data_IF_790622242352
#
_entry.id   IF_790622242352
#
_cell.length_a   1.000
_cell.length_b   1.000
_cell.length_c   1.000
_cell.angle_alpha   90.00
_cell.angle_beta   90.00
_cell.angle_gamma   90.00
#
_symmetry.space_group_name_H-M   'P 1'
#
loop_
_entity.id
_entity.type
_entity.pdbx_description
1 polymer ?
#
# COMPACT_ATOMS: atom_id res chain seq x y z
N UNK A 1 -7.94 67.42 -12.92
CA UNK A 1 -8.96 67.08 -12.60
C UNK A 1 -10.01 66.10 -13.35
N UNK A 2 -9.89 66.61 -14.50
CA UNK A 2 -10.48 66.07 -15.64
C UNK A 2 -10.53 64.68 -16.06
N UNK A 3 -9.69 63.10 -16.24
CA UNK A 3 -9.42 62.04 -15.91
C UNK A 3 -9.68 61.20 -14.97
N UNK A 4 -10.39 61.76 -13.92
CA UNK A 4 -10.89 60.96 -13.01
C UNK A 4 -12.26 60.55 -13.21
N UNK A 5 -13.25 61.91 -13.14
CA UNK A 5 -14.46 61.31 -13.75
C UNK A 5 -14.74 60.57 -14.59
N UNK A 6 -14.16 60.75 -16.00
CA UNK A 6 -14.16 59.66 -16.91
C UNK A 6 -13.91 58.54 -16.60
N UNK A 7 -13.07 57.80 -15.81
CA UNK A 7 -12.82 56.76 -15.42
C UNK A 7 -14.18 55.75 -14.35
N UNK A 8 -14.70 56.98 -13.28
CA UNK A 8 -15.67 56.74 -12.89
C UNK A 8 -17.39 56.73 -13.38
N UNK A 9 -17.32 57.29 -14.46
CA UNK A 9 -18.50 56.92 -15.33
C UNK A 9 -18.87 56.09 -16.11
N UNK A 10 -17.61 55.60 -16.89
CA UNK A 10 -17.12 54.23 -17.73
C UNK A 10 -17.15 53.25 -17.13
N UNK A 11 -17.13 53.29 -15.47
CA UNK A 11 -16.81 51.79 -14.61
C UNK A 11 -18.43 51.83 -14.05
N UNK A 12 -19.53 52.96 -13.55
CA UNK A 12 -20.86 53.09 -13.67
C UNK A 12 -21.40 52.34 -14.79
N UNK A 13 -21.41 52.60 -16.21
CA UNK A 13 -21.70 52.41 -17.28
C UNK A 13 -21.63 50.67 -17.48
N UNK A 14 -20.00 50.20 -17.00
CA UNK A 14 -19.75 48.55 -17.32
C UNK A 14 -20.97 48.02 -16.30
N UNK A 15 -21.31 48.89 -14.89
CA UNK A 15 -21.80 48.07 -13.95
C UNK A 15 -23.06 48.09 -14.14
N UNK A 16 -23.66 48.93 -14.65
CA UNK A 16 -24.88 49.21 -15.22
C UNK A 16 -25.11 48.04 -16.55
N UNK A 17 -24.41 47.89 -17.37
CA UNK A 17 -24.93 47.02 -18.56
C UNK A 17 -24.51 45.41 -17.81
N UNK A 18 -23.77 45.31 -17.09
CA UNK A 18 -23.35 44.09 -16.27
C UNK A 18 -25.03 43.84 -15.56
N UNK A 19 -25.45 44.94 -14.39
CA UNK A 19 -26.51 44.52 -13.86
C UNK A 19 -27.68 44.22 -14.57
N UNK A 20 -28.04 44.93 -15.44
CA UNK A 20 -29.01 44.91 -16.69
C UNK A 20 -28.92 43.56 -17.27
N UNK A 21 -27.73 43.19 -18.18
CA UNK A 21 -27.36 41.79 -18.73
C UNK A 21 -27.92 40.37 -17.30
N UNK A 22 -27.38 40.67 -16.19
CA UNK A 22 -27.68 39.90 -15.37
C UNK A 22 -28.99 39.73 -15.01
N UNK A 23 -29.68 40.76 -14.51
CA UNK A 23 -31.18 40.68 -14.28
C UNK A 23 -32.13 40.24 -15.84
N UNK A 24 -31.70 40.48 -16.92
CA UNK A 24 -32.27 39.71 -17.99
C UNK A 24 -32.28 38.59 -17.81
N UNK A 25 -31.13 37.97 -17.60
CA UNK A 25 -30.44 36.65 -17.96
C UNK A 25 -31.53 36.16 -16.33
N UNK A 26 -31.32 36.61 -15.15
CA UNK A 26 -32.35 35.90 -14.07
C UNK A 26 -33.74 36.03 -14.47
N UNK A 27 -34.50 36.79 -15.32
CA UNK A 27 -35.66 37.20 -15.77
C UNK A 27 -36.05 35.59 -16.69
N UNK A 28 -35.26 35.77 -17.78
CA UNK A 28 -35.24 34.77 -18.92
C UNK A 28 -35.59 32.94 -17.92
N UNK A 29 -34.31 32.55 -16.70
CA UNK A 29 -34.17 31.90 -16.33
C UNK A 29 -36.01 31.74 -15.44
N UNK A 30 -35.90 32.32 -14.97
CA UNK A 30 -36.87 32.51 -13.73
C UNK A 30 -38.68 31.88 -14.29
N UNK A 31 -38.59 32.81 -15.85
CA UNK A 31 -39.79 32.52 -16.88
C UNK A 31 -40.02 30.90 -17.22
N UNK A 32 -38.32 30.57 -17.95
CA UNK A 32 -38.31 29.29 -18.08
C UNK A 32 -38.34 28.14 -17.04
N UNK A 33 -37.81 28.73 -15.57
CA UNK A 33 -38.65 27.62 -14.62
C UNK A 33 -39.86 27.55 -14.67
N UNK A 34 -40.24 28.96 -14.63
CA UNK A 34 -42.11 28.92 -14.35
C UNK A 34 -42.83 28.03 -15.64
N UNK A 35 -42.31 28.28 -16.78
CA UNK A 35 -42.95 27.30 -17.83
C UNK A 35 -42.53 25.51 -17.07
N UNK A 36 -41.07 25.36 -17.08
CA UNK A 36 -41.06 23.90 -16.38
C UNK A 36 -41.78 23.31 -15.40
N UNK A 37 -42.39 24.34 -14.58
CA UNK A 37 -42.93 23.68 -13.37
C UNK A 37 -44.56 23.51 -13.90
N UNK A 38 -45.17 24.68 -14.70
CA UNK A 38 -46.50 24.89 -14.63
C UNK A 38 -46.85 23.57 -16.00
N UNK A 39 -45.72 23.23 -17.20
CA UNK A 39 -46.30 22.53 -18.35
C UNK A 39 -45.71 21.15 -17.97
N UNK A 40 -44.80 20.76 -17.24
CA UNK A 40 -43.85 19.48 -17.76
C UNK A 40 -44.40 18.72 -16.28
N UNK A 41 -45.26 17.65 -16.11
CA UNK A 41 -45.50 16.61 -15.61
C UNK A 41 -44.10 16.38 -14.68
N UNK A 42 -44.22 15.92 -13.30
CA UNK A 42 -43.77 16.06 -12.32
C UNK A 42 -42.27 14.75 -12.94
N UNK A 43 -42.79 13.70 -13.83
CA UNK A 43 -42.01 12.36 -14.07
C UNK A 43 -41.01 13.17 -15.33
N UNK A 44 -41.51 13.96 -15.82
CA UNK A 44 -40.59 14.89 -17.15
C UNK A 44 -39.66 15.58 -16.80
N UNK A 45 -40.06 16.29 -15.51
CA UNK A 45 -38.91 17.57 -14.97
C UNK A 45 -37.35 16.76 -14.83
N UNK A 46 -37.51 15.95 -14.02
CA UNK A 46 -36.12 15.31 -14.02
C UNK A 46 -35.43 14.91 -15.22
N UNK A 47 -35.98 14.02 -16.16
CA UNK A 47 -35.55 14.00 -17.43
C UNK A 47 -35.28 15.65 -17.98
N UNK A 48 -35.82 16.77 -17.93
CA UNK A 48 -35.79 17.90 -17.93
C UNK A 48 -34.42 18.72 -17.76
N UNK A 49 -34.44 18.48 -16.05
CA UNK A 49 -33.01 19.15 -15.60
C UNK A 49 -32.00 18.26 -15.41
N UNK A 50 -32.49 17.15 -15.67
CA UNK A 50 -30.68 16.29 -15.75
C UNK A 50 -30.22 15.86 -17.75
N UNK A 51 -31.53 16.06 -18.70
CA UNK A 51 -31.02 16.57 -19.83
C UNK A 51 -30.23 18.00 -20.15
N UNK A 52 -30.79 18.84 -19.59
CA UNK A 52 -29.92 20.37 -19.50
C UNK A 52 -28.40 20.05 -18.48
N UNK A 53 -28.23 19.22 -17.73
CA UNK A 53 -27.64 19.49 -16.59
C UNK A 53 -26.33 18.83 -17.77
N UNK A 54 -26.79 17.45 -18.56
CA UNK A 54 -25.92 16.64 -19.45
C UNK A 54 -25.59 17.88 -21.22
N UNK A 55 -26.46 18.57 -20.95
CA UNK A 55 -25.89 19.45 -22.56
C UNK A 55 -24.69 20.69 -21.81
N UNK A 56 -25.11 21.02 -20.46
CA UNK A 56 -23.99 22.27 -19.82
C UNK A 56 -22.67 21.32 -19.56
N UNK A 57 -22.56 19.97 -18.98
CA UNK A 57 -22.06 19.30 -18.53
C UNK A 57 -20.21 19.20 -20.13
N UNK A 58 -21.28 19.23 -21.32
CA UNK A 58 -20.80 18.65 -22.67
C UNK A 58 -19.76 20.06 -22.87
N UNK A 59 -20.18 21.40 -22.68
CA UNK A 59 -19.57 22.27 -22.45
C UNK A 59 -18.39 22.66 -21.12
N UNK A 60 -18.31 22.00 -20.41
CA UNK A 60 -17.19 21.92 -19.14
C UNK A 60 -15.91 21.49 -19.82
N UNK A 61 -15.14 22.58 -19.47
CA UNK A 61 -13.88 21.96 -20.15
C UNK A 61 -12.97 20.90 -18.54
N UNK A 62 -13.74 20.68 -17.61
CA UNK A 62 -13.66 20.11 -16.35
C UNK A 62 -13.87 19.00 -17.03
N UNK A 63 -12.96 17.71 -16.56
CA UNK A 63 -13.06 16.37 -16.16
C UNK A 63 -12.43 15.85 -15.12
N UNK A 64 -13.89 15.52 -14.27
CA UNK A 64 -13.51 14.24 -13.19
C UNK A 64 -13.33 13.00 -13.24
N UNK A 65 -12.56 12.48 -12.62
CA UNK A 65 -12.28 11.20 -12.47
C UNK A 65 -12.67 10.47 -10.80
N UNK A 66 -13.63 9.54 -10.81
CA UNK A 66 -13.77 9.00 -9.49
C UNK A 66 -13.31 8.35 -9.71
N UNK A 67 -12.49 7.67 -8.45
CA UNK A 67 -11.48 6.58 -7.84
C UNK A 67 -12.16 6.21 -6.81
N UNK A 68 -13.08 5.01 -7.11
CA UNK A 68 -13.65 4.08 -5.88
C UNK A 68 -12.73 3.50 -4.90
N UNK A 69 -13.07 2.93 -3.24
CA UNK A 69 -12.65 2.63 -2.62
C UNK A 69 -12.08 1.27 -3.17
N UNK A 70 -12.88 0.65 -3.13
CA UNK A 70 -12.83 -1.02 -4.20
C UNK A 70 -13.19 -1.21 -5.77
N UNK A 71 -12.12 -2.17 -6.08
CA UNK A 71 -12.27 -2.76 -7.73
C UNK A 71 -12.90 -3.75 -7.41
N UNK A 72 -14.28 -4.22 -7.39
CA UNK A 72 -15.17 -5.42 -7.23
C UNK A 72 -14.60 -5.57 -5.84
N UNK A 73 -14.40 -6.93 -5.34
CA UNK A 73 -13.73 -7.55 -4.36
C UNK A 73 -12.53 -7.13 -3.23
N UNK A 74 -11.91 -6.02 -4.06
CA UNK A 74 -10.68 -6.09 -3.60
C UNK A 74 -10.44 -4.14 -3.07
N UNK A 75 -9.07 -3.90 -2.88
CA UNK A 75 -9.25 -2.14 -2.32
C UNK A 75 -8.53 -2.01 -3.71
N UNK A 76 -8.89 -0.47 -4.31
CA UNK A 76 -7.95 0.15 -5.30
C UNK A 76 -7.20 0.55 -4.93
N UNK A 77 -5.96 0.22 -5.46
CA UNK A 77 -4.34 0.94 -4.87
C UNK A 77 -4.41 1.99 -5.46
N UNK A 78 -5.08 2.82 -6.79
CA UNK A 78 -5.03 4.18 -6.67
C UNK A 78 -5.91 4.78 -5.38
N UNK A 79 -7.03 4.44 -4.84
CA UNK A 79 -7.60 4.87 -3.83
C UNK A 79 -6.67 4.97 -2.54
N UNK A 80 -5.93 3.64 -2.65
CA UNK A 80 -4.90 3.78 -1.37
C UNK A 80 -4.01 4.37 -1.30
N UNK A 81 -3.35 4.48 -2.24
CA UNK A 81 -2.36 5.71 -2.85
C UNK A 81 -2.70 7.10 -2.28
N UNK A 82 -3.60 7.68 -2.99
CA UNK A 82 -4.33 8.99 -3.00
C UNK A 82 -4.91 9.48 -1.29
N UNK A 83 -5.17 8.17 -0.13
CA UNK A 83 -5.38 8.48 1.08
C UNK A 83 -3.82 8.65 1.71
N UNK A 84 -3.10 8.11 1.40
CA UNK A 84 -1.83 8.56 1.73
C UNK A 84 -1.42 9.66 1.57
N UNK A 85 -1.33 9.89 0.49
CA UNK A 85 -0.32 11.14 -0.67
C UNK A 85 -0.98 12.31 0.04
N UNK A 86 -2.45 12.30 -0.25
CA UNK A 86 -3.73 13.75 -0.03
C UNK A 86 -3.18 14.05 1.59
N UNK A 87 -3.21 12.56 2.30
CA UNK A 87 -3.37 12.83 3.86
C UNK A 87 -1.80 13.36 4.12
N UNK A 88 -0.61 13.73 3.28
CA UNK A 88 0.20 14.68 3.75
C UNK A 88 0.08 15.36 3.33
N UNK A 89 -0.36 16.05 2.26
CA UNK A 89 -0.89 17.58 1.69
C UNK A 89 -1.67 18.47 2.92
N UNK A 90 -1.29 18.65 3.48
CA UNK A 90 -2.61 19.38 4.49
C UNK A 90 -1.99 20.76 4.25
N UNK A 91 -3.09 21.39 3.92
CA UNK A 91 -2.96 23.31 3.16
C UNK A 91 -3.22 24.04 4.32
N UNK A 92 -2.84 25.34 4.40
CA UNK A 92 -3.47 26.48 5.29
C UNK A 92 -4.99 26.47 5.63
N UNK A 93 -5.79 26.13 4.00
CA UNK A 93 -7.30 26.06 4.40
C UNK A 93 -7.51 24.75 4.06
N UNK A 94 -6.81 23.79 4.62
CA UNK A 94 -7.68 22.84 5.07
C UNK A 94 -7.85 22.80 6.39
N UNK A 95 -9.54 23.03 6.38
CA UNK A 95 -10.69 23.10 7.70
C UNK A 95 -10.73 22.16 8.57
N UNK A 96 -10.46 20.63 8.48
CA UNK A 96 -10.67 19.07 9.03
C UNK A 96 -10.05 18.54 8.24
N UNK A 97 -9.51 17.39 9.34
CA UNK A 97 -8.72 16.07 9.30
C UNK A 97 -9.14 15.12 9.68
N UNK A 98 -8.63 13.97 9.74
CA UNK A 98 -9.31 12.35 10.50
C UNK A 98 -7.73 12.29 10.83
N UNK A 99 -7.82 11.95 11.90
CA UNK A 99 -6.76 11.19 12.80
C UNK A 99 -7.07 9.85 13.42
N UNK A 100 -5.92 9.18 13.11
CA UNK A 100 -6.32 7.93 14.13
C UNK A 100 -4.86 7.25 13.82
N UNK A 101 -4.70 6.15 15.33
CA UNK A 101 -3.79 5.83 15.73
C UNK A 101 -4.09 4.34 16.09
N UNK A 102 -3.09 3.10 15.23
CA UNK A 102 -3.56 1.80 15.69
C UNK A 102 -2.51 1.52 17.08
N UNK A 103 -3.19 0.70 17.76
CA UNK A 103 -2.71 0.17 19.00
C UNK A 103 -1.25 -0.04 19.03
N UNK A 104 -0.62 -0.43 17.80
CA UNK A 104 0.28 -0.90 17.00
C UNK A 104 1.66 -0.53 16.84
N UNK A 105 1.18 0.72 16.65
CA UNK A 105 1.59 2.26 15.73
C UNK A 105 2.05 2.84 16.45
N UNK A 106 3.48 3.74 16.23
CA UNK A 106 3.82 4.74 16.74
C UNK A 106 4.14 6.15 16.19
N UNK A 107 3.05 6.31 15.10
CA UNK A 107 3.00 7.11 14.64
C UNK A 107 1.35 7.35 14.40
N UNK A 108 0.52 8.92 13.81
CA UNK A 108 -0.26 8.99 13.80
C UNK A 108 -0.57 9.03 12.26
N UNK A 109 -1.88 8.07 11.97
CA UNK A 109 -2.36 8.88 10.42
C UNK A 109 -3.87 9.94 10.20
N UNK A 110 -2.61 10.72 9.51
CA UNK A 110 -3.58 11.77 9.18
C UNK A 110 -4.49 11.22 8.19
N UNK A 111 -5.59 11.25 7.42
CA UNK A 111 -6.38 11.30 6.28
C UNK A 111 -6.87 12.56 6.17
N UNK A 112 -7.66 12.72 4.70
CA UNK A 112 -8.14 13.74 4.30
C UNK A 112 -9.85 13.39 5.10
N UNK A 113 -11.14 14.55 5.36
CA UNK A 113 -11.95 14.39 6.15
C UNK A 113 -13.10 14.13 4.70
N UNK A 114 -14.34 13.36 4.60
CA UNK A 114 -14.94 13.58 3.66
C UNK A 114 -15.74 15.19 3.38
N UNK A 115 -16.17 15.17 2.24
CA UNK A 115 -16.29 16.48 1.60
C UNK A 115 -15.39 17.66 1.18
N UNK A 116 -13.84 17.04 1.91
CA UNK A 116 -12.77 18.24 2.16
C UNK A 116 -12.04 18.06 0.85
N UNK A 117 -12.42 19.23 0.13
CA UNK A 117 -11.46 19.49 -0.69
C UNK A 117 -10.01 20.40 -0.65
N UNK A 118 -9.22 19.66 -1.45
CA UNK A 118 -7.55 19.53 -1.15
C UNK A 118 -7.18 20.24 -2.39
N UNK A 119 -6.24 20.79 -2.85
CA UNK A 119 -5.73 21.71 -3.99
C UNK A 119 -4.16 20.84 -4.30
N UNK A 120 -3.65 20.05 -4.61
CA UNK A 120 -2.70 19.31 -5.55
C UNK A 120 -1.99 20.64 -6.46
N UNK A 121 -0.51 20.40 -6.59
CA UNK A 121 0.29 21.30 -7.62
C UNK A 121 1.15 20.07 -8.14
N UNK A 122 1.04 19.83 -9.93
CA UNK A 122 2.21 19.06 -10.00
C UNK A 122 2.16 19.30 -11.25
N UNK A 123 3.90 19.50 -11.63
CA UNK A 123 4.24 20.33 -13.14
C UNK A 123 3.14 21.55 -13.09
N UNK A 124 3.13 22.44 -12.23
CA UNK A 124 2.37 23.85 -12.08
C UNK A 124 0.74 23.78 -13.09
N UNK A 125 0.20 22.72 -12.75
CA UNK A 125 -0.93 22.30 -12.90
C UNK A 125 -1.98 22.26 -11.97
N UNK A 126 -3.02 22.29 -11.40
CA UNK A 126 -3.73 22.59 -10.18
C UNK A 126 -5.11 21.12 -10.58
N UNK A 127 -4.40 19.95 -9.05
CA UNK A 127 -5.48 19.08 -8.98
C UNK A 127 -6.49 19.47 -8.20
N UNK A 128 -7.81 19.49 -8.72
CA UNK A 128 -8.63 19.16 -7.48
C UNK A 128 -9.44 17.92 -6.61
N UNK A 129 -9.18 17.61 -5.29
CA UNK A 129 -9.24 16.20 -4.70
C UNK A 129 -10.39 16.83 -4.23
N UNK A 130 -11.36 15.82 -3.74
CA UNK A 130 -12.11 15.77 -3.05
C UNK A 130 -12.77 14.23 -2.58
N UNK A 131 -12.99 14.03 -1.57
CA UNK A 131 -13.77 12.81 -0.86
C UNK A 131 -14.89 12.71 -0.87
N UNK A 132 -15.59 12.00 -1.33
CA UNK A 132 -16.68 11.75 -1.24
C UNK A 132 -17.35 10.24 -0.84
N UNK A 133 -18.11 10.63 0.50
CA UNK A 133 -18.82 9.29 1.50
C UNK A 133 -20.59 9.46 0.92
N UNK A 134 -20.83 8.53 0.38
CA UNK A 134 -22.14 7.89 0.18
C UNK A 134 -22.75 7.03 1.53
N UNK A 135 -23.63 7.69 1.85
CA UNK A 135 -24.18 6.25 2.68
C UNK A 135 -24.92 5.20 1.53
N UNK A 136 -25.18 4.15 1.98
CA UNK A 136 -25.84 2.95 1.57
C UNK A 136 -27.06 2.82 2.79
N UNK A 137 -27.88 2.37 1.94
CA UNK A 137 -28.14 1.12 3.28
C UNK A 137 -27.95 0.21 3.12
N UNK A 138 -27.58 -0.73 4.01
CA UNK A 138 -27.14 -2.29 4.78
C UNK A 138 -28.09 -2.79 4.55
N UNK A 139 -28.01 -3.57 3.54
CA UNK A 139 -28.93 -4.78 3.61
C UNK A 139 -28.52 -5.64 4.55
N UNK A 140 -29.23 -6.22 5.78
CA UNK A 140 -29.16 -6.75 6.36
C UNK A 140 -29.14 -8.14 6.39
N UNK A 141 -27.87 -8.36 5.49
CA UNK A 141 -27.23 -10.06 5.54
C UNK A 141 -26.19 -10.26 6.96
N UNK A 142 -27.36 -10.93 8.10
CA UNK A 142 -26.52 -11.08 8.92
C UNK A 142 -25.89 -12.58 8.62
N UNK A 143 -24.98 -12.49 8.33
CA UNK A 143 -23.78 -14.03 8.52
C UNK A 143 -23.37 -14.09 9.97
N UNK A 144 -23.25 -15.17 10.63
CA UNK A 144 -22.83 -15.63 11.94
C UNK A 144 -21.38 -15.60 11.80
N UNK A 145 -20.57 -15.47 10.67
CA UNK A 145 -19.25 -15.99 10.78
C UNK A 145 -18.22 -14.69 10.42
N UNK A 146 -19.25 -13.37 10.01
CA UNK A 146 -18.42 -11.82 9.85
C UNK A 146 -18.98 -11.14 10.34
N UNK A 147 -18.44 -10.82 11.13
CA UNK A 147 -18.51 -9.92 12.19
C UNK A 147 -18.71 -8.38 11.50
N UNK A 148 -18.06 -8.17 10.87
CA UNK A 148 -17.99 -6.78 10.08
C UNK A 148 -19.14 -6.58 8.93
N UNK A 149 -20.21 -8.18 8.85
CA UNK A 149 -20.83 -7.14 7.39
C UNK A 149 -21.96 -6.41 8.59
N UNK A 150 -21.22 -6.11 9.61
CA UNK A 150 -23.10 -5.16 9.47
C UNK A 150 -22.28 -3.37 9.10
N UNK A 151 -20.86 -3.39 9.43
CA UNK A 151 -20.15 -2.09 9.13
C UNK A 151 -19.97 -0.75 7.70
N UNK A 152 -20.64 -1.74 6.64
CA UNK A 152 -20.64 -0.56 5.45
C UNK A 152 -22.30 -0.05 5.31
N UNK A 153 -22.55 0.76 6.26
CA UNK A 153 -23.55 1.92 5.62
C UNK A 153 -22.94 2.75 4.71
N UNK A 154 -21.38 2.90 4.14
CA UNK A 154 -21.08 4.25 3.78
C UNK A 154 -20.13 3.27 2.40
N UNK A 155 -20.45 4.12 1.13
CA UNK A 155 -19.04 4.05 -0.23
C UNK A 155 -18.57 5.45 -0.16
N UNK A 156 -17.33 5.39 0.07
CA UNK A 156 -15.91 6.41 -0.22
C UNK A 156 -15.78 6.05 -1.75
N UNK A 157 -15.25 6.81 -2.09
CA UNK A 157 -14.40 7.44 -3.50
C UNK A 157 -13.54 9.02 -3.75
N UNK A 158 -13.10 8.79 -4.39
CA UNK A 158 -11.80 10.34 -4.63
C UNK A 158 -12.29 10.82 -5.72
N UNK A 159 -12.68 12.20 -5.72
CA UNK A 159 -13.25 12.57 -7.08
C UNK A 159 -12.23 13.35 -7.87
N UNK A 160 -11.37 13.31 -8.42
CA UNK A 160 -10.63 13.85 -9.27
C UNK A 160 -11.01 14.95 -10.12
N UNK A 161 -10.85 16.37 -9.98
CA UNK A 161 -11.30 16.89 -11.04
C UNK A 161 -10.06 18.02 -11.53
N UNK A 162 -9.59 18.06 -13.11
CA UNK A 162 -9.19 19.03 -13.58
C UNK A 162 -9.37 19.26 -15.08
N UNK A 163 -8.74 19.85 -15.92
CA UNK A 163 -8.80 20.38 -17.13
C UNK A 163 -9.15 19.30 -18.41
N UNK A 164 -9.60 18.75 -19.01
CA UNK A 164 -9.52 17.74 -20.03
C UNK A 164 -8.68 17.74 -20.63
N UNK A 165 -7.69 18.65 -21.34
CA UNK A 165 -6.65 18.73 -21.98
C UNK A 165 -5.32 18.18 -21.36
N UNK A 166 -5.77 17.75 -19.99
CA UNK A 166 -4.44 17.23 -19.17
C UNK A 166 -4.76 15.98 -18.66
N UNK A 167 -5.86 14.99 -19.30
CA UNK A 167 -5.77 13.67 -19.21
C UNK A 167 -4.71 12.85 -19.24
N UNK A 168 -3.92 13.11 -20.50
CA UNK A 168 -2.59 11.97 -20.66
C UNK A 168 -1.92 12.69 -19.49
N UNK A 169 -1.31 13.67 -19.26
CA UNK A 169 -0.38 13.88 -17.95
C UNK A 169 -0.91 13.42 -16.70
N UNK A 170 -2.13 13.33 -16.64
CA UNK A 170 -2.84 12.69 -15.70
C UNK A 170 -2.74 11.21 -15.49
N UNK A 171 -3.09 10.59 -16.24
CA UNK A 171 -2.97 8.98 -16.45
C UNK A 171 -1.15 8.45 -16.72
N UNK A 172 -0.76 8.71 -17.17
CA UNK A 172 0.48 8.74 -17.30
C UNK A 172 2.14 9.16 -16.68
N UNK A 173 1.60 10.09 -15.78
CA UNK A 173 2.48 11.00 -15.06
C UNK A 173 1.84 11.05 -13.56
N UNK A 174 0.82 12.19 -13.72
CA UNK A 174 0.21 12.43 -11.85
C UNK A 174 -0.32 10.95 -11.54
N UNK A 175 -0.68 10.70 -11.54
CA UNK A 175 -1.64 9.04 -10.66
C UNK A 175 -0.19 7.88 -10.70
N UNK A 176 0.27 7.76 -11.23
CA UNK A 176 1.83 6.87 -11.33
C UNK A 176 2.87 7.59 -10.25
N UNK A 177 3.52 8.90 -10.07
CA UNK A 177 3.55 9.75 -9.08
C UNK A 177 3.04 9.81 -8.12
N UNK A 178 1.96 9.57 -7.88
CA UNK A 178 0.88 9.95 -6.11
C UNK A 178 1.37 8.24 -6.08
N UNK A 179 1.04 7.25 -6.92
CA UNK A 179 1.51 5.56 -6.28
C UNK A 179 2.96 5.70 -5.94
N UNK A 180 3.64 6.12 -6.87
CA UNK A 180 4.76 5.91 -6.29
C UNK A 180 5.86 6.79 -4.84
N UNK A 181 4.95 8.15 -4.55
CA UNK A 181 5.34 9.23 -3.44
C UNK A 181 4.48 8.16 -2.18
N UNK A 182 3.72 7.85 -2.40
CA UNK A 182 2.59 7.03 -1.16
C UNK A 182 3.24 5.94 -1.20
N UNK A 183 3.99 4.93 -1.89
CA UNK A 183 4.87 4.05 -1.27
C UNK A 183 6.02 4.55 -0.48
N UNK A 184 6.87 5.73 -1.06
CA UNK A 184 7.84 5.97 -0.31
C UNK A 184 7.71 6.51 1.16
N UNK A 185 6.48 7.21 0.93
CA UNK A 185 5.28 7.27 2.50
C UNK A 185 5.26 6.85 3.06
N UNK A 186 4.78 5.58 2.85
CA UNK A 186 4.21 4.01 3.67
C UNK A 186 5.63 3.52 4.47
N UNK A 187 6.95 3.77 3.21
CA UNK A 187 7.82 3.24 4.05
C UNK A 187 8.40 3.97 4.87
N UNK A 188 8.55 5.12 4.54
CA UNK A 188 8.93 6.07 5.58
C UNK A 188 8.48 5.86 7.37
N UNK A 189 7.04 5.88 7.09
CA UNK A 189 6.41 5.56 8.40
C UNK A 189 5.95 4.41 9.42
N UNK A 190 6.93 3.67 8.11
CA UNK A 190 6.71 2.02 8.73
C UNK A 190 7.26 1.70 9.96
N UNK A 191 6.42 1.11 10.74
CA UNK A 191 7.35 0.67 12.22
C UNK A 191 7.55 -0.90 11.75
N UNK A 192 9.01 -0.88 12.18
CA UNK A 192 9.29 -2.34 11.26
C UNK A 192 8.62 -2.95 12.73
N UNK A 193 8.56 -4.84 12.05
CA UNK A 193 8.01 -5.92 13.04
C UNK A 193 9.12 -6.98 12.65
N UNK A 194 8.62 -7.71 13.75
CA UNK A 194 9.62 -9.19 14.29
C UNK A 194 8.36 -10.04 14.22
N UNK A 195 8.70 -11.14 13.05
CA UNK A 195 7.79 -12.21 12.88
C UNK A 195 8.60 -13.34 13.57
N UNK A 196 7.75 -13.73 14.10
CA UNK A 196 8.33 -15.44 14.88
C UNK A 196 7.07 -16.46 14.34
N UNK A 197 7.73 -17.72 14.60
CA UNK A 197 6.99 -18.72 14.17
C UNK A 197 5.76 -18.88 15.51
N UNK A 198 4.36 -19.16 15.49
CA UNK A 198 3.75 -19.90 16.27
C UNK A 198 3.32 -21.49 16.09
N UNK A 199 3.63 -21.70 16.96
CA UNK A 199 3.63 -23.65 16.94
C UNK A 199 2.23 -24.02 16.78
N UNK A 200 1.20 -23.60 17.88
CA UNK A 200 -0.17 -23.40 18.12
C UNK A 200 -0.78 -23.57 16.64
N UNK A 201 -1.03 -22.80 15.40
CA UNK A 201 -1.50 -22.57 14.47
C UNK A 201 -0.78 -22.78 12.94
N UNK A 202 -0.47 -23.73 13.11
CA UNK A 202 -0.09 -23.84 11.52
C UNK A 202 -0.87 -24.83 10.82
N UNK A 203 -2.17 -25.30 10.97
CA UNK A 203 -2.80 -26.18 11.07
C UNK A 203 -4.22 -25.51 10.58
N UNK A 204 -4.56 -24.30 10.13
CA UNK A 204 -5.49 -23.73 9.66
C UNK A 204 -5.41 -22.34 8.56
N UNK A 205 -4.45 -22.04 8.59
CA UNK A 205 -4.49 -21.12 7.69
C UNK A 205 -2.65 -20.62 6.93
N UNK A 206 -2.37 -20.72 5.88
CA UNK A 206 -0.89 -20.01 5.53
C UNK A 206 -0.73 -18.67 5.41
N UNK A 207 -1.80 -18.38 6.18
CA UNK A 207 -1.80 -16.63 6.41
C UNK A 207 -1.52 -16.03 7.75
N UNK A 208 -1.52 -17.49 8.76
CA UNK A 208 -1.60 -17.79 10.94
C UNK A 208 -0.24 -18.03 11.19
N UNK A 209 0.40 -18.25 10.14
CA UNK A 209 1.68 -19.02 10.29
C UNK A 209 3.09 -17.93 10.96
N UNK A 210 2.76 -16.97 10.78
CA UNK A 210 4.05 -15.43 11.00
C UNK A 210 3.01 -14.52 12.40
N UNK A 211 3.62 -14.86 13.19
CA UNK A 211 3.62 -13.89 14.86
C UNK A 211 4.08 -12.83 15.14
N UNK A 212 3.53 -11.56 14.50
CA UNK A 212 4.30 -10.19 14.04
C UNK A 212 4.00 -9.02 15.58
N UNK A 213 5.22 -8.54 15.91
CA UNK A 213 5.49 -8.07 16.96
C UNK A 213 5.81 -6.68 16.26
N UNK A 214 5.83 -5.34 17.23
CA UNK A 214 6.96 -3.81 17.05
C UNK A 214 8.43 -4.48 17.37
N UNK A 215 8.84 -4.27 16.28
CA UNK A 215 10.71 -4.33 16.32
C UNK A 215 11.07 -2.88 16.95
N UNK A 216 10.97 -2.59 18.40
CA UNK A 216 11.59 -1.43 18.52
C UNK A 216 13.11 -1.50 19.33
N UNK A 217 13.61 -1.71 18.55
CA UNK A 217 15.06 -2.18 18.94
C UNK A 217 16.41 -0.74 18.57
N UNK A 218 16.95 -0.41 20.01
CA UNK A 218 17.69 1.16 19.57
C UNK A 218 18.68 0.65 18.78
N UNK A 219 19.70 -0.30 18.09
CA UNK A 219 20.63 -0.33 17.80
C UNK A 219 20.68 -0.02 16.19
N UNK A 220 21.44 0.83 15.62
CA UNK A 220 21.69 1.47 14.63
C UNK A 220 23.30 1.27 14.04
N UNK A 221 23.71 1.53 12.80
CA UNK A 221 24.82 1.12 12.55
C UNK A 221 26.05 2.03 13.83
N UNK A 222 25.15 3.20 14.23
CA UNK A 222 26.15 4.26 15.10
C UNK A 222 26.20 3.88 16.60
N UNK A 223 25.12 3.61 16.76
CA UNK A 223 25.45 2.72 18.15
C UNK A 223 26.24 1.51 18.29
N UNK A 224 26.45 0.78 17.05
CA UNK A 224 26.84 -0.31 17.08
C UNK A 224 28.45 -0.66 17.28
N UNK A 225 29.26 -0.84 17.88
CA UNK A 225 30.81 -1.53 18.49
C UNK A 225 30.66 -2.50 17.46
N UNK A 226 31.34 -2.10 16.65
CA UNK A 226 31.84 -2.59 15.54
C UNK A 226 33.21 -2.28 14.61
N UNK A 227 34.22 -2.90 14.17
CA UNK A 227 35.03 -2.39 13.40
C UNK A 227 34.70 -1.35 12.24
N UNK A 228 35.36 -0.51 12.14
CA UNK A 228 35.15 0.66 10.59
C UNK A 228 35.26 0.20 9.65
N UNK A 229 36.20 -0.62 9.59
CA UNK A 229 36.33 -1.17 7.81
C UNK A 229 35.20 -2.54 7.48
N UNK A 230 34.61 -2.94 8.47
CA UNK A 230 33.67 -3.88 8.72
C UNK A 230 32.36 -3.22 8.49
N UNK A 231 31.70 -2.17 9.08
CA UNK A 231 30.99 -1.45 9.19
C UNK A 231 30.91 -0.75 7.99
N UNK A 232 31.92 -0.36 7.44
CA UNK A 232 31.85 0.42 6.30
C UNK A 232 31.59 -0.49 4.99
N UNK A 233 32.21 -1.65 4.68
CA UNK A 233 31.96 -2.34 4.21
C UNK A 233 30.33 -3.11 3.58
N UNK A 234 29.55 -3.54 5.34
CA UNK A 234 28.24 -4.03 5.04
C UNK A 234 27.32 -2.70 4.58
N UNK A 235 27.91 -1.61 4.98
CA UNK A 235 26.82 -0.44 4.56
C UNK A 235 26.95 -0.41 2.80
N UNK A 236 27.54 -0.41 2.75
CA UNK A 236 27.79 0.00 1.31
C UNK A 236 27.48 -0.82 0.45
N UNK A 237 27.48 -2.30 0.87
CA UNK A 237 26.94 -3.47 -0.05
C UNK A 237 25.36 -3.44 0.30
N UNK A 238 24.55 -3.33 1.38
CA UNK A 238 23.59 -2.57 1.77
C UNK A 238 22.55 -1.92 0.49
N UNK A 239 23.24 -0.74 0.30
CA UNK A 239 23.34 0.66 -0.18
C UNK A 239 23.21 -0.29 -1.91
N UNK A 240 23.83 -0.76 -2.14
CA UNK A 240 24.43 -1.67 -3.10
C UNK A 240 23.40 -2.37 -3.92
N UNK A 241 23.15 -2.62 -2.88
CA UNK A 241 22.06 -4.16 -3.09
C UNK A 241 20.84 -3.84 -3.18
N UNK A 242 20.34 -1.86 -2.78
CA UNK A 242 18.68 -1.27 -2.65
C UNK A 242 18.80 -0.56 -3.64
N UNK A 243 19.94 -0.26 -4.71
CA UNK A 243 19.59 0.55 -5.78
C UNK A 243 19.59 -0.17 -6.39
N UNK A 244 19.87 -1.55 -6.36
CA UNK A 244 20.13 -2.75 -8.14
C UNK A 244 19.11 -3.20 -8.06
N UNK A 245 18.00 -3.17 -7.35
CA UNK A 245 16.52 -3.71 -7.26
C UNK A 245 15.90 -4.03 -9.28
N UNK A 246 16.03 -2.72 -9.57
CA UNK A 246 15.91 -2.95 -10.93
C UNK A 246 16.75 -3.21 -11.97
N UNK A 247 17.98 -3.42 -11.68
CA UNK A 247 18.90 -4.36 -12.53
C UNK A 247 18.73 -5.47 -12.21
N UNK A 248 18.63 -5.92 -11.38
CA UNK A 248 17.91 -7.74 -11.12
C UNK A 248 17.25 -8.21 -11.66
N UNK A 249 16.08 -7.07 -11.73
CA UNK A 249 14.96 -7.69 -12.63
C UNK A 249 15.18 -7.10 -14.10
N UNK A 250 15.90 -6.46 -14.53
CA UNK A 250 16.42 -6.26 -15.59
C UNK A 250 16.91 -7.55 -16.07
N UNK A 251 17.67 -8.25 -15.45
CA UNK A 251 19.11 -9.38 -15.97
C UNK A 251 17.97 -10.85 -15.09
N UNK A 252 16.91 -10.54 -14.98
CA UNK A 252 16.23 -11.85 -14.51
C UNK A 252 16.02 -12.61 -13.59
N UNK A 253 17.53 -12.24 -12.55
CA UNK A 253 17.73 -12.79 -11.12
C UNK A 253 16.87 -12.09 -10.31
N UNK A 254 16.80 -13.27 -9.20
CA UNK A 254 16.18 -13.20 -8.14
C UNK A 254 16.87 -11.81 -7.00
N UNK A 255 16.17 -10.84 -6.68
CA UNK A 255 16.99 -9.60 -6.07
C UNK A 255 17.18 -10.10 -4.44
N UNK A 256 18.66 -10.83 -4.18
CA UNK A 256 18.32 -11.44 -2.67
C UNK A 256 19.95 -11.15 -2.56
N UNK A 257 20.60 -11.44 -1.45
CA UNK A 257 21.38 -11.03 -0.56
C UNK A 257 21.62 -11.53 0.74
N UNK A 258 22.89 -12.72 1.14
CA UNK A 258 23.00 -13.53 1.70
C UNK A 258 24.20 -13.05 2.73
N UNK A 259 24.54 -12.95 4.01
CA UNK A 259 25.47 -12.64 4.49
C UNK A 259 25.64 -14.14 5.98
N UNK A 260 26.46 -14.17 6.13
CA UNK A 260 27.01 -15.39 7.51
C UNK A 260 27.69 -14.60 8.19
N UNK A 261 27.08 -14.59 9.27
CA UNK A 261 27.46 -13.79 11.00
C UNK A 261 27.96 -14.72 11.65
N UNK A 262 29.65 -15.30 12.06
CA UNK A 262 29.70 -16.25 12.69
C UNK A 262 30.34 -15.58 13.89
N UNK A 263 30.95 -15.87 15.07
CA UNK A 263 31.79 -15.94 16.19
C UNK A 263 31.15 -15.98 17.67
N UNK A 264 31.82 -15.63 18.83
CA UNK A 264 30.97 -15.78 20.02
C UNK A 264 30.14 -15.52 20.42
N UNK A 265 29.43 -16.01 21.14
CA UNK A 265 27.92 -15.56 21.86
C UNK A 265 28.31 -14.16 22.51
N UNK A 266 27.47 -13.36 22.68
CA UNK A 266 27.38 -11.71 22.79
C UNK A 266 28.20 -11.10 22.26
N UNK A 267 28.87 -11.04 20.76
CA UNK A 267 29.74 -10.53 20.00
C UNK A 267 28.63 -9.08 19.04
N UNK A 268 27.43 -9.08 19.67
CA UNK A 268 26.28 -8.35 19.02
C UNK A 268 25.99 -8.41 17.94
N UNK A 269 25.51 -9.76 17.30
CA UNK A 269 25.72 -10.17 15.95
C UNK A 269 24.15 -10.09 15.44
N UNK A 270 23.39 -10.10 16.72
CA UNK A 270 21.69 -10.10 16.43
C UNK A 270 21.20 -8.47 16.50
N UNK A 271 22.12 -7.68 17.60
CA UNK A 271 22.42 -6.05 17.30
C UNK A 271 22.82 -5.69 15.91
N UNK A 272 23.48 -6.62 14.86
CA UNK A 272 23.93 -6.08 13.36
C UNK A 272 22.94 -6.38 12.85
N UNK A 273 21.92 -7.58 13.05
CA UNK A 273 21.08 -7.63 12.32
C UNK A 273 19.66 -6.58 12.25
N UNK A 274 19.26 -5.75 13.96
CA UNK A 274 18.67 -4.97 13.72
C UNK A 274 18.63 -3.82 13.20
N UNK A 275 20.26 -3.54 13.59
CA UNK A 275 20.66 -2.16 12.63
C UNK A 275 20.60 -2.21 11.27
N UNK A 276 21.02 -3.87 10.44
CA UNK A 276 20.62 -3.69 9.24
C UNK A 276 18.92 -3.26 8.89
N UNK A 277 18.26 -3.46 9.91
CA UNK A 277 16.42 -3.94 9.76
C UNK A 277 16.34 -2.56 9.28
N UNK A 278 17.30 -1.70 10.44
CA UNK A 278 16.96 0.16 10.99
C UNK A 278 17.18 0.48 9.79
N UNK A 279 18.52 0.37 9.18
CA UNK A 279 19.09 0.98 8.45
C UNK A 279 18.37 0.70 6.95
N UNK A 280 17.61 -0.73 6.38
CA UNK A 280 17.12 -0.64 5.46
C UNK A 280 15.39 -1.11 5.17
N UNK A 281 14.80 -0.30 6.55
CA UNK A 281 13.76 -0.41 7.22
C UNK A 281 12.71 -1.71 6.95
N UNK A 282 13.15 -2.76 6.53
CA UNK A 282 12.90 -4.01 6.38
C UNK A 282 12.66 -4.95 7.64
N UNK A 283 11.33 -5.54 7.57
CA UNK A 283 10.85 -6.52 8.71
C UNK A 283 11.72 -7.53 8.80
N UNK A 284 12.14 -8.33 10.05
CA UNK A 284 12.77 -9.15 10.50
C UNK A 284 11.91 -10.56 10.17
N UNK A 285 12.29 -11.91 9.70
CA UNK A 285 11.56 -12.96 10.00
C UNK A 285 12.54 -13.52 11.13
N UNK A 286 12.16 -14.22 11.91
CA UNK A 286 13.19 -15.07 12.71
C UNK A 286 12.78 -16.38 12.40
N UNK A 287 13.41 -17.14 11.85
CA UNK A 287 13.10 -18.65 11.49
C UNK A 287 14.04 -19.68 12.48
N UNK A 288 13.07 -19.94 13.65
CA UNK A 288 13.92 -21.25 14.10
C UNK A 288 13.78 -22.59 13.43
N UNK A 289 14.96 -23.33 13.12
CA UNK A 289 15.16 -24.51 11.93
C UNK A 289 14.42 -26.25 13.00
N UNK A 290 14.47 -25.71 14.62
CA UNK A 290 13.99 -26.79 14.78
C UNK A 290 12.56 -27.41 15.40
N UNK A 291 11.97 -25.97 14.90
CA UNK A 291 10.47 -26.10 14.95
C UNK A 291 9.90 -26.47 13.97
N UNK A 292 10.72 -26.49 12.91
CA UNK A 292 9.74 -27.11 11.25
C UNK A 292 10.41 -28.85 11.29
N UNK A 293 8.98 -29.29 10.98
CA UNK A 293 8.62 -30.67 10.86
C UNK A 293 9.25 -31.13 9.32
N UNK A 294 9.09 -30.33 7.99
CA UNK A 294 9.03 -30.90 7.17
C UNK A 294 9.16 -29.25 5.71
N UNK A 295 10.08 -29.96 4.80
CA UNK A 295 10.36 -28.72 4.11
C UNK A 295 9.52 -28.42 2.60
N UNK A 296 8.12 -28.39 3.14
CA UNK A 296 6.81 -28.26 2.43
C UNK A 296 6.29 -27.17 3.20
N UNK A 297 6.80 -27.13 4.52
CA UNK A 297 6.33 -26.51 6.05
C UNK A 297 7.38 -24.66 5.47
N UNK A 298 8.81 -25.55 5.76
CA UNK A 298 9.44 -23.95 5.54
C UNK A 298 9.15 -23.35 4.08
N UNK A 299 9.03 -24.53 2.96
CA UNK A 299 8.46 -23.46 1.44
C UNK A 299 7.55 -22.38 1.84
N UNK A 300 6.25 -22.97 2.37
CA UNK A 300 5.01 -22.07 2.84
C UNK A 300 5.29 -20.88 3.74
N UNK A 301 6.15 -20.94 4.91
CA UNK A 301 6.97 -19.85 5.30
C UNK A 301 7.79 -18.67 4.64
N UNK A 302 8.67 -19.22 3.24
CA UNK A 302 9.07 -18.28 2.71
C UNK A 302 7.96 -17.87 1.35
N UNK A 303 7.18 -18.26 1.08
CA UNK A 303 6.11 -18.02 0.70
C UNK A 303 5.39 -16.97 1.10
N UNK A 304 4.87 -16.68 2.64
CA UNK A 304 3.92 -16.34 3.25
C UNK A 304 4.85 -14.73 3.34
N UNK A 305 6.40 -15.25 3.77
CA UNK A 305 6.90 -13.39 4.20
C UNK A 305 6.96 -12.67 3.04
N UNK A 306 6.55 -10.88 3.99
CA UNK A 306 5.94 -9.76 3.33
C UNK A 306 7.59 -9.64 2.08
N UNK A 307 7.22 -8.84 0.86
CA UNK A 307 8.52 -8.21 0.35
C UNK A 307 9.33 -7.17 1.35
N UNK A 308 10.30 -7.19 1.27
CA UNK A 308 11.19 -6.15 1.80
C UNK A 308 11.51 -6.29 3.24
N UNK A 309 12.30 -7.85 3.54
CA UNK A 309 12.27 -8.30 4.33
C UNK A 309 13.60 -9.20 4.55
N UNK A 310 13.92 -9.03 5.90
CA UNK A 310 15.05 -9.93 6.29
C UNK A 310 15.50 -11.15 6.86
N UNK A 311 15.28 -12.66 6.32
CA UNK A 311 15.33 -13.71 6.91
C UNK A 311 16.43 -14.01 7.81
N UNK A 312 16.22 -14.33 9.18
CA UNK A 312 17.22 -14.94 10.32
C UNK A 312 16.94 -16.36 10.29
N UNK A 313 18.33 -16.78 10.43
CA UNK A 313 18.36 -18.48 10.49
C UNK A 313 19.27 -18.22 11.42
N UNK A 314 18.90 -18.97 12.84
CA UNK A 314 19.89 -19.06 14.22
C UNK A 314 20.26 -20.90 14.00
N UNK A 315 21.15 -20.98 14.70
CA UNK A 315 21.99 -22.09 14.97
C UNK A 315 21.80 -23.18 13.82
N UNK A 316 22.37 -22.40 12.82
CA UNK A 316 23.15 -23.47 11.22
C UNK A 316 23.66 -24.53 11.90
N UNK A 317 24.85 -24.17 12.68
CA UNK A 317 25.71 -24.93 13.10
C UNK A 317 25.30 -26.52 14.01
N UNK A 318 24.07 -25.91 14.59
CA UNK A 318 23.36 -26.95 16.00
C UNK A 318 22.12 -27.70 15.07
N UNK A 319 21.88 -27.19 14.08
CA UNK A 319 21.54 -28.15 13.11
C UNK A 319 21.91 -29.29 12.10
N UNK A 320 22.90 -29.14 11.56
CA UNK A 320 23.71 -29.85 11.33
C UNK A 320 24.45 -31.07 11.83
N UNK A 321 24.67 -30.95 12.81
CA UNK A 321 25.33 -31.50 14.06
C UNK A 321 24.00 -32.87 14.35
N UNK A 322 22.57 -32.28 14.69
CA UNK A 322 21.62 -32.73 14.57
C UNK A 322 21.45 -33.60 13.55
N UNK A 323 21.80 -33.50 12.61
CA UNK A 323 21.54 -34.70 11.02
C UNK A 323 22.36 -35.59 11.10
N UNK A 324 24.22 -35.29 11.51
CA UNK A 324 24.77 -36.48 12.17
C UNK A 324 24.18 -37.26 12.63
N UNK A 325 24.22 -36.68 13.92
CA UNK A 325 23.55 -37.61 15.17
C UNK A 325 22.58 -38.29 14.68
N UNK A 326 20.92 -38.43 13.88
CA UNK A 326 20.48 -38.96 13.51
C UNK A 326 20.22 -39.95 12.63
N UNK A 327 21.76 -39.63 11.32
CA UNK A 327 22.09 -39.96 10.80
C UNK A 327 23.06 -41.38 11.21
N UNK A 328 23.79 -40.96 12.10
CA UNK A 328 24.84 -42.47 13.58
C UNK A 328 23.70 -42.97 13.62
N UNK A 329 22.43 -42.49 14.26
CA UNK A 329 21.74 -43.14 14.91
C UNK A 329 20.29 -43.93 14.29
N UNK A 330 20.63 -43.69 12.63
CA UNK A 330 19.63 -44.77 11.70
C UNK A 330 20.78 -46.06 11.74
N UNK A 331 22.31 -45.94 11.22
CA UNK A 331 22.97 -46.57 11.17
C UNK A 331 22.72 -47.39 11.93
N UNK A 332 22.82 -47.06 13.19
CA UNK A 332 22.66 -48.00 14.54
C UNK A 332 21.71 -48.95 14.73
N UNK A 333 20.47 -48.24 14.41
CA UNK A 333 18.95 -48.80 14.29
C UNK A 333 18.86 -49.61 12.99
N UNK A 334 19.37 -49.58 11.97
CA UNK A 334 19.28 -50.74 11.40
C UNK A 334 19.83 -52.06 11.18
N UNK A 335 20.63 -52.32 12.69
CA UNK A 335 20.81 -53.44 12.72
C UNK A 335 19.61 -54.18 13.68
N UNK A 336 18.50 -53.40 14.29
CA UNK A 336 16.96 -53.98 14.76
C UNK A 336 16.00 -54.27 13.87
N UNK A 337 15.77 -55.87 13.62
CA UNK A 337 14.80 -55.71 12.62
C UNK A 337 13.18 -55.22 12.97
N UNK A 338 12.94 -54.86 14.19
CA UNK A 338 11.46 -54.76 14.63
C UNK A 338 11.56 -52.77 15.39
N UNK A 339 11.04 -52.47 14.30
CA UNK A 339 10.77 -50.89 14.50
C UNK A 339 10.16 -50.45 13.49
N UNK A 340 8.72 -50.51 13.25
CA UNK A 340 7.81 -49.66 12.23
C UNK A 340 7.57 -48.24 12.63
N UNK A 341 8.48 -47.55 13.16
CA UNK A 341 7.76 -45.43 12.90
C UNK A 341 7.96 -44.70 11.97
N UNK A 342 6.78 -44.05 11.47
CA UNK A 342 6.61 -43.31 10.39
C UNK A 342 7.70 -42.26 10.36
N UNK A 343 8.22 -41.50 9.09
CA UNK A 343 9.09 -40.90 9.02
C UNK A 343 9.05 -39.49 8.77
N UNK A 344 8.88 -38.86 9.90
CA UNK A 344 9.38 -37.54 10.18
C UNK A 344 10.94 -36.99 9.52
N UNK A 345 10.97 -35.59 8.91
CA UNK A 345 12.42 -35.73 8.27
C UNK A 345 12.19 -34.25 8.22
N UNK A 346 13.17 -33.50 9.13
CA UNK A 346 13.01 -32.44 8.96
C UNK A 346 14.14 -31.91 8.59
N UNK A 347 13.69 -30.66 7.60
CA UNK A 347 14.47 -30.12 6.66
C UNK A 347 16.35 -30.26 6.61
N UNK A 348 16.66 -30.64 5.47
CA UNK A 348 18.04 -30.74 5.40
C UNK A 348 18.66 -29.24 5.29
N UNK A 349 19.88 -29.08 5.61
CA UNK A 349 20.43 -28.10 5.22
C UNK A 349 20.61 -27.11 4.07
N UNK A 350 21.06 -28.51 3.07
CA UNK A 350 20.77 -28.61 1.62
C UNK A 350 19.61 -28.06 0.97
N UNK A 351 18.45 -28.67 2.03
CA UNK A 351 17.31 -28.56 1.28
C UNK A 351 16.93 -26.85 1.25
N UNK A 352 17.11 -26.22 2.79
CA UNK A 352 16.94 -24.64 2.80
C UNK A 352 18.07 -23.97 1.79
N UNK A 353 19.02 -24.09 1.94
CA UNK A 353 19.99 -23.99 0.76
C UNK A 353 19.30 -23.49 -0.62
N UNK A 354 19.11 -24.96 -1.04
CA UNK A 354 17.84 -25.02 -1.97
C UNK A 354 16.74 -24.50 -2.34
N UNK A 355 15.99 -23.80 -1.45
CA UNK A 355 14.61 -23.44 -1.74
C UNK A 355 14.80 -22.51 -1.36
N UNK A 356 15.71 -21.39 -0.49
CA UNK A 356 15.94 -20.08 -0.56
C UNK A 356 16.23 -19.76 -1.95
N UNK A 357 17.28 -20.70 -2.73
CA UNK A 357 17.23 -20.26 -4.04
C UNK A 357 16.26 -20.25 -4.80
N UNK A 358 15.50 -21.13 -4.79
CA UNK A 358 14.24 -21.13 -5.59
C UNK A 358 13.05 -20.66 -5.31
N UNK A 359 12.69 -20.73 -4.09
CA UNK A 359 11.44 -19.99 -3.46
C UNK A 359 10.85 -18.34 -4.35
N UNK A 360 11.67 -17.77 -4.41
CA UNK A 360 11.30 -16.42 -5.11
C UNK A 360 11.44 -16.53 -6.89
N UNK A 361 12.15 -17.24 -7.33
CA UNK A 361 11.31 -18.15 -8.60
C UNK A 361 10.35 -18.09 -8.76
N UNK A 362 9.47 -18.84 -8.40
CA UNK A 362 8.01 -18.96 -8.29
C UNK A 362 6.85 -17.50 -7.89
N UNK A 363 7.84 -17.07 -6.74
CA UNK A 363 6.66 -15.77 -6.35
C UNK A 363 7.02 -14.40 -7.79
N UNK A 364 8.47 -14.64 -8.57
CA UNK A 364 8.50 -13.70 -9.35
C UNK A 364 7.53 -13.98 -11.20
N UNK A 365 7.41 -15.26 -10.79
CA UNK A 365 6.52 -15.99 -11.70
C UNK A 365 4.91 -16.04 -11.61
N UNK A 366 4.20 -16.11 -10.06
CA UNK A 366 2.83 -15.84 -9.79
C UNK A 366 2.85 -14.29 -10.00
N UNK A 367 3.41 -13.79 -9.58
CA UNK A 367 3.20 -11.88 -9.80
C UNK A 367 3.13 -11.38 -11.19
N UNK A 368 3.80 -12.32 -12.09
CA UNK A 368 3.47 -12.11 -13.75
C UNK A 368 2.20 -12.86 -13.79
N UNK A 369 2.22 -14.40 -13.67
CA UNK A 369 0.73 -14.76 -14.31
C UNK A 369 -0.21 -14.21 -13.21
N UNK A 370 -0.45 -13.24 -12.73
CA UNK A 370 -1.70 -12.19 -12.12
C UNK A 370 -1.29 -11.02 -12.95
N UNK A 371 -0.88 -10.49 -13.55
CA UNK A 371 -0.74 -9.85 -14.82
C UNK A 371 -0.74 -9.76 -15.98
N UNK A 372 -0.82 -11.33 -16.39
CA UNK A 372 -1.39 -12.08 -17.68
C UNK A 372 -2.84 -12.83 -17.23
N UNK A 373 -3.23 -13.08 -16.29
CA UNK A 373 -4.50 -13.22 -16.33
C UNK A 373 -5.30 -12.78 -16.33
N UNK A 374 -5.27 -10.92 -16.26
CA UNK A 374 -6.58 -9.99 -16.67
C UNK A 374 -6.26 -9.41 -17.68
N UNK A 375 -5.08 -10.13 -18.92
CA UNK A 375 -5.21 -9.76 -20.15
C UNK A 375 -5.89 -11.06 -21.21
N UNK A 376 -6.35 -11.99 -20.85
CA UNK A 376 -6.93 -13.02 -21.58
C UNK A 376 -8.15 -13.44 -20.78
N UNK A 377 -9.36 -12.52 -21.27
CA UNK A 377 -10.89 -12.81 -21.69
C UNK A 377 -11.09 -11.98 -22.55
N UNK A 378 -10.88 -12.85 -23.83
CA UNK A 378 -11.94 -12.89 -25.53
C UNK A 378 -12.08 -14.20 -24.64
#
# INVERSE_FOLDING_TARGET
MASSSSSAETKLATAKTILSTAASLAATVMVVRSIAQDLLPHEIQYYFFSGIRNFFSRFSSQLTMVIEEFDGLVNNQIYEAAEIYLGSKVSPWTRRLKVSKAEKENNFTITMESNQEIVDDFSGVKFTWVLVSRQVESQNFHNPRDLNSTLRSEVRSFELSFHKKQRDLVLNSYLPHIVKESKSMKQEKKTLKIFTLQSDHMYYNPGDTWTSTNLDHPATFDTLALDSEIKNFILQDLQRFTRRKDYYRKVGKAWKRGYLLYGPPGTGKSSLIAAMANYMNFDIYDLELTALMSNSELRKLLIAMANRSILVVEDIDCTIELQDRMAEGRLNRASDPRGSQEKQSQPRFISILNLLTNANIQRQRLSRSFRESSFRCI
#
